data_IF_278759665218
#
_entry.id   IF_278759665218
#
_cell.length_a   1.000
_cell.length_b   1.000
_cell.length_c   1.000
_cell.angle_alpha   90.00
_cell.angle_beta   90.00
_cell.angle_gamma   90.00
#
_symmetry.space_group_name_H-M   'P 1'
#
loop_
_entity.id
_entity.type
_entity.pdbx_description
1 polymer ?
#
# COMPACT_ATOMS: atom_id res chain seq x y z
N UNK A 1 -8.62 6.56 -17.07
CA UNK A 1 -7.51 7.41 -16.65
C UNK A 1 -6.84 6.92 -15.11
N UNK A 2 -5.88 6.76 -15.21
CA UNK A 2 -4.77 6.71 -13.81
C UNK A 2 -5.52 6.86 -12.81
N UNK A 3 -5.01 6.40 -11.71
CA UNK A 3 -5.29 7.20 -10.07
C UNK A 3 -4.05 6.71 -9.53
N UNK A 4 -3.16 7.54 -9.01
CA UNK A 4 -1.86 7.42 -8.37
C UNK A 4 -2.42 7.46 -6.67
N UNK A 5 -1.99 6.28 -6.28
CA UNK A 5 -2.46 6.05 -4.61
C UNK A 5 -0.90 6.30 -3.26
N UNK A 6 -1.12 6.95 -2.53
CA UNK A 6 -0.47 6.81 -1.47
C UNK A 6 -0.66 6.08 -0.14
N UNK A 7 -0.22 5.13 0.40
CA UNK A 7 -1.02 4.81 1.18
C UNK A 7 -0.07 4.17 2.56
N UNK A 8 -0.64 4.32 3.44
CA UNK A 8 0.64 4.27 4.62
C UNK A 8 -0.51 3.39 5.68
N UNK A 9 0.71 2.12 5.81
CA UNK A 9 0.33 1.60 7.08
C UNK A 9 1.60 0.98 8.39
N UNK A 10 0.70 1.91 9.32
CA UNK A 10 1.79 1.51 10.49
C UNK A 10 1.50 -0.13 11.39
N UNK A 11 2.49 -0.85 11.08
CA UNK A 11 2.31 -1.94 11.68
C UNK A 11 2.07 -2.23 13.44
N UNK A 12 1.15 -3.14 13.25
CA UNK A 12 1.16 -3.39 14.72
C UNK A 12 2.28 -3.63 15.44
N UNK A 13 2.21 -4.24 16.75
CA UNK A 13 3.09 -4.71 17.54
C UNK A 13 3.72 -6.28 17.33
N UNK A 14 4.22 -6.29 16.56
CA UNK A 14 4.91 -7.50 16.34
C UNK A 14 4.41 -8.13 15.03
N UNK A 15 3.73 -7.37 14.24
CA UNK A 15 3.25 -7.50 13.09
C UNK A 15 3.69 -6.82 11.70
N UNK A 16 5.05 -6.72 12.06
CA UNK A 16 5.87 -5.41 10.47
C UNK A 16 6.16 -7.18 9.82
N UNK A 17 6.48 -8.27 10.25
CA UNK A 17 6.87 -9.48 9.20
C UNK A 17 5.43 -9.86 8.31
N UNK A 18 4.08 -10.02 9.20
CA UNK A 18 3.00 -10.01 8.55
C UNK A 18 2.45 -9.03 7.13
N UNK A 19 2.61 -7.84 7.53
CA UNK A 19 2.45 -6.35 6.93
C UNK A 19 3.34 -6.60 5.46
N UNK A 20 5.14 -6.54 6.13
CA UNK A 20 5.84 -6.92 4.82
C UNK A 20 5.34 -7.57 3.76
N UNK A 21 5.38 -9.11 4.53
CA UNK A 21 4.03 -10.33 3.58
C UNK A 21 3.39 -9.95 2.68
N UNK A 22 2.44 -9.40 3.10
CA UNK A 22 0.73 -8.76 2.45
C UNK A 22 1.38 -7.28 1.72
N UNK A 23 2.26 -6.79 1.75
CA UNK A 23 2.37 -5.44 1.18
C UNK A 23 3.57 -6.27 -0.26
N UNK A 24 4.12 -7.15 0.02
CA UNK A 24 4.77 -8.09 -1.19
C UNK A 24 4.19 -8.80 -2.50
N UNK A 25 2.77 -9.28 -1.70
CA UNK A 25 2.23 -9.76 -2.38
C UNK A 25 1.28 -9.10 -3.30
N UNK A 26 0.87 -7.78 -3.02
CA UNK A 26 -0.41 -6.50 -3.67
C UNK A 26 -0.14 -6.08 -4.73
N UNK A 27 0.70 -6.01 -5.46
CA UNK A 27 0.91 -5.75 -6.65
C UNK A 27 0.47 -6.95 -7.57
N UNK A 28 1.18 -7.96 -7.55
CA UNK A 28 0.77 -9.52 -7.92
C UNK A 28 -0.87 -9.66 -7.87
N UNK A 29 -1.30 -9.32 -7.00
CA UNK A 29 -2.87 -9.85 -6.68
C UNK A 29 -3.92 -8.44 -7.20
N UNK A 30 -3.46 -7.30 -7.43
CA UNK A 30 -4.03 -6.44 -7.97
C UNK A 30 -3.85 -6.44 -9.34
N UNK A 31 -2.97 -6.79 -9.85
CA UNK A 31 -2.52 -6.95 -11.57
C UNK A 31 -3.00 -8.29 -11.75
N UNK A 32 -3.13 -9.71 -11.47
CA UNK A 32 -4.06 -10.35 -11.74
C UNK A 32 -5.56 -10.26 -12.04
N UNK A 33 -5.63 -9.40 -11.09
CA UNK A 33 -7.32 -8.96 -10.93
C UNK A 33 -7.90 -7.57 -11.81
N UNK A 34 -6.50 -7.45 -13.33
CA UNK A 34 -6.56 -6.68 -13.62
C UNK A 34 -7.34 -4.97 -13.07
N UNK A 35 -6.54 -4.63 -12.47
CA UNK A 35 -6.76 -3.63 -11.44
C UNK A 35 -6.30 -1.85 -11.17
N UNK A 36 -4.87 -2.32 -11.17
CA UNK A 36 -3.65 -1.84 -11.73
C UNK A 36 -2.82 -1.81 -12.90
N UNK A 37 -2.01 -0.31 -12.90
CA UNK A 37 -1.13 -0.07 -14.35
C UNK A 37 -0.04 -1.07 -14.42
N UNK A 38 0.81 -1.30 -15.21
CA UNK A 38 2.32 -1.64 -15.88
C UNK A 38 3.27 -0.68 -14.92
N UNK A 39 2.62 0.08 -14.23
CA UNK A 39 3.81 0.61 -13.51
C UNK A 39 4.33 0.40 -12.43
N UNK A 40 5.15 0.76 -12.25
CA UNK A 40 6.11 -0.24 -11.25
C UNK A 40 5.58 0.09 -9.35
N UNK A 41 5.26 -0.44 -8.98
CA UNK A 41 4.46 0.01 -7.61
C UNK A 41 5.91 0.01 -6.29
N UNK A 42 6.29 1.22 -5.58
CA UNK A 42 6.95 1.51 -4.59
C UNK A 42 6.71 1.57 -3.36
N UNK A 43 7.48 0.69 -2.61
CA UNK A 43 7.67 0.42 -1.35
C UNK A 43 8.66 1.05 -0.36
N UNK A 44 8.36 1.95 0.60
CA UNK A 44 9.22 2.62 1.28
C UNK A 44 9.08 2.41 3.12
N UNK A 45 9.93 3.10 3.92
CA UNK A 45 9.92 2.76 5.08
C UNK A 45 9.77 4.37 5.83
N UNK A 46 9.21 4.73 6.60
CA UNK A 46 9.41 5.54 7.24
C UNK A 46 10.17 5.69 8.20
N UNK A 47 10.60 6.54 8.90
CA UNK A 47 11.66 6.40 9.98
C UNK A 47 10.76 5.86 11.40
N UNK A 48 9.69 5.84 11.47
CA UNK A 48 9.07 5.51 12.55
C UNK A 48 8.64 3.70 11.88
N UNK A 49 9.01 3.34 11.02
CA UNK A 49 8.72 1.85 10.78
C UNK A 49 7.32 1.84 10.04
N UNK A 50 6.55 2.89 9.48
CA UNK A 50 5.67 3.10 8.87
C UNK A 50 5.76 3.30 7.47
N UNK A 51 5.04 1.75 7.07
CA UNK A 51 5.14 1.17 5.38
C UNK A 51 4.32 2.10 4.81
N UNK A 52 5.02 2.45 3.33
CA UNK A 52 4.13 3.58 2.37
C UNK A 52 4.39 3.00 1.15
N UNK A 53 3.32 2.88 0.37
CA UNK A 53 2.79 1.91 -0.81
C UNK A 53 2.96 3.27 -1.90
N UNK A 54 3.22 3.38 -3.23
CA UNK A 54 3.09 4.09 -3.98
C UNK A 54 2.96 3.15 -5.57
N UNK A 55 1.35 3.32 -5.85
CA UNK A 55 0.91 2.51 -7.14
C UNK A 55 -0.65 3.14 -7.83
N UNK A 56 -0.17 2.77 -9.05
CA UNK A 56 -1.61 3.65 -9.99
C UNK A 56 -2.80 2.67 -10.02
N UNK A 57 -3.70 3.41 -9.56
CA UNK A 57 -4.91 2.18 -10.12
C UNK A 57 -5.52 2.39 -11.24
N UNK A 58 -5.77 1.62 -12.24
CA UNK A 58 -6.31 1.74 -14.02
C UNK A 58 -6.96 2.88 -14.01
N UNK A 59 -7.93 3.08 -13.34
CA UNK A 59 -9.23 3.88 -12.96
C UNK A 59 -9.72 4.05 -11.84
N UNK A 60 -10.99 5.26 -11.72
CA UNK A 60 -11.82 5.33 -10.06
C UNK A 60 -12.57 4.18 -10.33
N UNK A 61 -12.94 3.61 -11.35
CA UNK A 61 -13.97 2.31 -11.57
C UNK A 61 -13.37 0.89 -10.74
N UNK A 62 -11.79 1.03 -11.20
CA UNK A 62 -10.87 -0.22 -10.43
C UNK A 62 -10.84 -0.14 -9.25
N UNK A 63 -11.13 0.86 -8.86
CA UNK A 63 -10.94 0.93 -6.76
C UNK A 63 -12.31 0.61 -6.65
N UNK A 64 -13.48 0.96 -7.09
CA UNK A 64 -14.75 0.07 -6.95
C UNK A 64 -14.93 -1.05 -7.13
N UNK A 65 -14.44 -1.76 -8.26
CA UNK A 65 -14.34 -2.94 -8.68
C UNK A 65 -13.43 -4.15 -7.18
N UNK A 66 -12.10 -3.51 -6.76
CA UNK A 66 -11.11 -3.51 -5.97
C UNK A 66 -12.08 -4.28 -4.80
N UNK A 67 -12.87 -3.04 -4.32
CA UNK A 67 -13.74 -3.12 -2.93
C UNK A 67 -14.99 -4.60 -2.78
N UNK A 68 -15.03 -4.67 -4.54
CA UNK A 68 -15.76 -5.96 -4.52
C UNK A 68 -15.39 -7.22 -4.65
N UNK A 69 -13.86 -7.40 -5.07
CA UNK A 69 -13.21 -8.31 -5.44
C UNK A 69 -12.73 -9.63 -4.44
N UNK A 70 -13.41 -10.72 -4.21
CA UNK A 70 -12.82 -11.44 -3.27
C UNK A 70 -11.73 -11.80 -2.95
N UNK A 71 -10.54 -11.87 -3.79
CA UNK A 71 -9.21 -12.26 -3.67
C UNK A 71 -8.42 -10.54 -3.14
N UNK A 72 -9.10 -9.64 -3.48
CA UNK A 72 -8.93 -8.77 -3.01
C UNK A 72 -9.09 -8.11 -1.44
N UNK A 73 -10.22 -8.55 -1.07
CA UNK A 73 -10.87 -8.51 -0.02
C UNK A 73 -10.04 -9.48 0.81
N UNK A 74 -9.46 -10.84 0.56
CA UNK A 74 -8.69 -11.99 0.98
C UNK A 74 -7.41 -11.28 2.14
N UNK A 75 -6.94 -10.62 0.40
CA UNK A 75 -5.60 -9.73 0.82
C UNK A 75 -5.76 -8.85 1.64
N UNK A 76 -6.44 -7.58 1.79
CA UNK A 76 -6.87 -6.40 2.39
C UNK A 76 -7.60 -7.11 3.90
N UNK A 77 -7.94 -8.09 4.38
CA UNK A 77 -8.23 -8.69 5.34
C UNK A 77 -6.55 -9.02 6.37
N UNK A 78 -5.44 -9.57 5.40
CA UNK A 78 -3.96 -10.06 6.30
C UNK A 78 -3.91 -8.60 6.31
N UNK A 79 -3.98 -7.49 5.44
CA UNK A 79 -3.47 -6.24 5.86
C UNK A 79 -3.85 -5.33 7.09
N UNK A 80 -5.35 -5.50 7.02
CA UNK A 80 -6.46 -5.00 8.26
C UNK A 80 -5.68 -5.67 9.91
N UNK A 81 -5.34 -7.38 9.83
CA UNK A 81 -4.99 -7.77 10.95
C UNK A 81 -3.55 -7.25 10.92
N UNK A 82 -2.97 -6.86 10.24
CA UNK A 82 -1.42 -6.65 10.54
C UNK A 82 -1.28 -4.85 11.01
N UNK A 83 -1.81 -4.22 10.51
CA UNK A 83 -1.33 -2.51 10.32
C UNK A 83 -2.84 -1.93 10.57
N UNK A 84 -2.44 -0.48 11.07
CA UNK A 84 -2.96 0.37 11.00
C UNK A 84 -3.39 1.51 9.72
N UNK A 85 -3.94 1.43 8.63
CA UNK A 85 -3.71 2.78 8.36
C UNK A 85 -4.31 3.85 8.54
N UNK A 86 -2.80 5.02 8.24
CA UNK A 86 -2.70 5.99 8.58
C UNK A 86 -3.15 7.32 6.61
N UNK A 87 -3.55 8.31 7.29
CA UNK A 87 -3.33 9.30 6.46
C UNK A 87 -1.73 9.83 6.14
N UNK A 88 -1.13 9.95 4.91
CA UNK A 88 -0.27 10.43 4.49
C UNK A 88 0.35 11.41 5.77
N UNK A 89 -0.32 12.43 5.21
CA UNK A 89 -0.21 14.07 6.67
C UNK A 89 0.35 13.39 7.98
N UNK A 90 -0.19 12.44 8.61
CA UNK A 90 0.34 11.70 9.72
C UNK A 90 2.00 11.19 9.89
N UNK A 91 2.65 11.22 8.46
CA UNK A 91 4.23 10.87 8.61
C UNK A 91 4.86 12.26 8.55
N UNK A 92 5.83 12.53 9.36
CA UNK A 92 6.89 13.40 10.09
C UNK A 92 7.17 14.20 8.43
N UNK A 93 7.64 13.17 7.76
CA UNK A 93 8.07 13.18 6.41
C UNK A 93 7.55 13.83 5.26
N UNK A 94 6.03 13.77 5.68
CA UNK A 94 4.94 14.36 4.81
C UNK A 94 5.02 15.83 5.18
N UNK A 95 5.51 16.07 5.95
CA UNK A 95 5.54 17.85 6.05
C UNK A 95 6.78 18.30 6.16
N UNK A 96 7.48 17.86 5.26
CA UNK A 96 9.00 18.34 5.06
C UNK A 96 8.77 18.51 3.44
N UNK A 97 9.32 19.58 2.88
CA UNK A 97 9.68 19.94 1.72
C UNK A 97 9.83 18.79 0.69
N UNK A 98 11.01 18.25 1.41
CA UNK A 98 11.59 17.13 0.51
C UNK A 98 11.00 15.76 1.17
N UNK A 99 10.18 14.81 1.30
CA UNK A 99 9.95 13.77 1.72
C UNK A 99 10.40 12.86 1.45
N UNK A 100 11.36 12.17 2.31
CA UNK A 100 12.73 11.23 1.95
C UNK A 100 12.22 10.16 3.07
N UNK A 101 12.56 8.80 2.38
CA UNK A 101 12.00 7.60 2.59
C UNK A 101 12.81 6.47 2.95
N UNK A 102 13.38 5.51 3.27
CA UNK A 102 14.12 4.08 2.92
C UNK A 102 13.44 3.27 1.90
N UNK A 103 13.68 2.80 0.68
CA UNK A 103 13.52 2.21 -0.01
C UNK A 103 13.43 0.77 0.42
N UNK A 104 12.14 -0.01 0.10
CA UNK A 104 12.36 -1.91 0.58
C UNK A 104 12.15 -2.20 -1.12
N UNK A 105 12.79 -3.35 -0.45
CA UNK A 105 13.09 -4.81 -2.03
C UNK A 105 11.95 -5.63 -1.65
N UNK A 106 10.82 -5.40 -2.09
CA UNK A 106 9.30 -6.46 -2.04
C UNK A 106 9.04 -7.22 -3.27
#
# INVERSE_FOLDING_TARGET
MGRFVIAAYKPKPGCEAALLAAVGKHAAVLRAEQLISDRPVHAMRAADGTIVEVFEWLSAEAIDRAHANPAVQALWAEFGAACEYLPLANLPEAQQMFAEFEPLAL
#
